data_IF_608870278288
#
_entry.id   IF_608870278288
#
_cell.length_a   1.000
_cell.length_b   1.000
_cell.length_c   1.000
_cell.angle_alpha   90.00
_cell.angle_beta   90.00
_cell.angle_gamma   90.00
#
_symmetry.space_group_name_H-M   'P 1'
#
loop_
_entity.id
_entity.type
_entity.pdbx_description
1 polymer ?
#
# COMPACT_ATOMS: atom_id res chain seq x y z
N UNK A 1 26.98 -25.51 17.73
CA UNK A 1 25.68 -24.30 16.92
C UNK A 1 24.51 -24.47 17.26
N UNK A 2 24.28 -23.46 17.77
CA UNK A 2 22.47 -22.83 18.44
C UNK A 2 21.75 -22.36 17.23
N UNK A 3 20.94 -23.59 17.00
CA UNK A 3 19.51 -23.18 15.98
C UNK A 3 19.08 -21.84 16.37
N UNK A 4 19.01 -21.04 15.76
CA UNK A 4 18.49 -19.76 15.42
C UNK A 4 16.75 -20.02 14.61
N UNK A 5 15.87 -19.95 15.48
CA UNK A 5 14.36 -19.70 14.09
C UNK A 5 14.39 -18.72 13.99
N UNK A 6 14.20 -18.68 12.61
CA UNK A 6 13.96 -17.02 12.41
C UNK A 6 12.55 -17.67 12.08
N UNK A 7 11.73 -16.50 12.06
CA UNK A 7 9.97 -16.42 11.34
C UNK A 7 9.90 -14.84 11.13
N UNK A 8 9.77 -14.98 9.02
CA UNK A 8 9.00 -13.41 8.74
C UNK A 8 8.05 -13.37 9.43
N UNK A 9 7.65 -11.90 9.94
CA UNK A 9 6.36 -11.54 10.31
C UNK A 9 5.66 -10.51 9.47
N UNK A 10 6.68 -9.98 8.42
CA UNK A 10 6.06 -9.08 7.67
C UNK A 10 6.92 -8.59 6.53
N UNK A 11 6.44 -7.95 5.37
CA UNK A 11 7.37 -7.64 4.56
C UNK A 11 6.92 -5.58 4.27
N UNK A 12 7.81 -5.37 3.86
CA UNK A 12 7.58 -3.85 3.17
C UNK A 12 8.42 -3.38 2.27
N UNK A 13 7.77 -3.82 0.78
CA UNK A 13 9.06 -3.37 -0.47
C UNK A 13 7.95 -1.65 -0.93
N UNK A 14 8.30 -0.87 -1.89
CA UNK A 14 8.26 0.02 -2.54
C UNK A 14 8.82 0.07 -4.25
N UNK A 15 7.61 0.66 -5.17
CA UNK A 15 7.66 0.46 -6.22
C UNK A 15 7.16 1.64 -6.95
N UNK A 16 8.11 1.89 -8.24
CA UNK A 16 7.68 3.58 -9.01
C UNK A 16 6.74 2.88 -9.86
N UNK A 17 5.88 3.34 -10.59
CA UNK A 17 5.49 2.89 -11.98
C UNK A 17 5.19 3.67 -12.77
N UNK A 18 6.73 4.94 -12.46
CA UNK A 18 6.80 5.64 -13.77
C UNK A 18 5.88 6.88 -14.42
N UNK A 19 4.57 6.69 -14.06
CA UNK A 19 3.75 7.48 -14.58
C UNK A 19 2.45 8.33 -13.51
N UNK A 20 2.05 9.19 -13.95
CA UNK A 20 1.10 9.90 -13.24
C UNK A 20 -0.51 9.30 -13.15
N UNK A 21 -0.84 9.78 -11.68
CA UNK A 21 -1.56 8.87 -11.20
C UNK A 21 -2.73 9.77 -10.25
N UNK A 22 -3.93 9.71 -10.93
CA UNK A 22 -5.13 10.61 -10.31
C UNK A 22 -5.13 9.45 -9.40
N UNK A 23 -5.36 10.00 -7.80
CA UNK A 23 -5.63 9.43 -6.82
C UNK A 23 -7.24 9.78 -6.49
N UNK A 24 -8.06 10.73 -7.10
CA UNK A 24 -9.36 10.79 -7.12
C UNK A 24 -10.22 9.82 -7.88
N UNK A 25 -9.23 9.14 -9.48
CA UNK A 25 -9.93 8.47 -9.91
C UNK A 25 -9.52 7.23 -9.58
N UNK A 26 -8.92 6.72 -8.83
CA UNK A 26 -8.49 5.29 -8.45
C UNK A 26 -9.62 4.86 -7.23
N UNK A 27 -10.09 5.98 -6.30
CA UNK A 27 -10.77 5.53 -5.95
C UNK A 27 -12.50 5.71 -6.37
N UNK A 28 -12.84 5.90 -7.41
CA UNK A 28 -13.65 5.50 -7.93
C UNK A 28 -13.78 4.13 -8.98
N UNK A 29 -12.65 3.71 -9.08
CA UNK A 29 -13.01 2.25 -9.85
C UNK A 29 -11.99 1.03 -8.49
N UNK A 30 -11.41 1.44 -7.46
CA UNK A 30 -10.56 0.76 -6.54
C UNK A 30 -11.80 0.19 -5.48
N UNK A 31 -12.77 -0.53 -5.19
CA UNK A 31 -13.33 -1.00 -4.03
C UNK A 31 -12.77 -1.41 -2.72
N UNK A 32 -12.67 -0.25 -1.52
CA UNK A 32 -12.50 -0.82 -0.62
C UNK A 32 -10.78 0.39 -0.39
N UNK A 33 -10.78 0.93 -1.42
CA UNK A 33 -9.88 2.06 -1.07
C UNK A 33 -10.51 3.53 -0.52
N UNK A 34 -9.63 4.22 1.14
CA UNK A 34 -9.44 5.11 1.58
C UNK A 34 -8.70 6.40 1.01
N UNK A 35 -9.05 7.50 0.71
CA UNK A 35 -8.35 8.18 0.28
C UNK A 35 -8.72 9.54 0.91
N UNK A 36 -8.23 10.72 1.97
CA UNK A 36 -8.16 11.47 2.53
C UNK A 36 -7.09 12.58 2.22
N UNK A 37 -7.01 13.37 1.70
CA UNK A 37 -5.91 13.90 1.32
C UNK A 37 -5.29 15.16 2.47
N UNK A 38 -6.54 15.70 3.57
CA UNK A 38 -6.13 16.52 5.04
C UNK A 38 -5.33 15.68 5.41
N UNK A 39 -5.55 14.04 5.83
CA UNK A 39 -5.17 13.32 6.82
C UNK A 39 -3.82 12.79 6.37
N UNK A 40 -4.05 12.30 4.92
CA UNK A 40 -2.72 11.55 4.58
C UNK A 40 -2.74 11.83 3.36
N UNK A 41 -1.78 11.92 2.45
CA UNK A 41 -1.86 12.68 0.75
C UNK A 41 -2.00 11.38 0.13
N UNK A 42 -1.18 10.04 0.57
CA UNK A 42 -1.76 8.83 -0.10
C UNK A 42 -2.59 7.86 -0.32
N UNK A 43 -3.49 7.61 -1.12
CA UNK A 43 -4.34 6.53 -1.13
C UNK A 43 -3.85 5.13 -0.93
N UNK A 44 -4.64 4.92 0.40
CA UNK A 44 -4.71 3.68 1.29
C UNK A 44 -5.47 2.22 0.60
N UNK A 45 -5.12 1.39 -0.37
CA UNK A 45 -5.71 0.34 -0.74
C UNK A 45 -5.43 -1.28 -0.24
N UNK A 46 -6.49 -1.82 0.60
CA UNK A 46 -6.25 -3.13 0.79
C UNK A 46 -6.93 -4.25 -0.20
N UNK A 47 -6.10 -4.89 -0.81
CA UNK A 47 -6.65 -6.12 -1.03
C UNK A 47 -7.16 -7.31 -0.87
N UNK A 48 -7.95 -7.54 -1.04
CA UNK A 48 -8.88 -9.23 -0.01
C UNK A 48 -7.85 -10.50 -0.50
#
# INVERSE_FOLDING_TARGET
MTDFNIKIVNIVATAALGIRISLEKMVEHLEGSDYEPEQFPGLVYRIK
#
